data_IF_020495906371
#
_entry.id   IF_020495906371
#
_cell.length_a   1.000
_cell.length_b   1.000
_cell.length_c   1.000
_cell.angle_alpha   90.00
_cell.angle_beta   90.00
_cell.angle_gamma   90.00
#
_symmetry.space_group_name_H-M   'P 1'
#
loop_
_entity.id
_entity.type
_entity.pdbx_description
1 polymer ?
#
# COMPACT_ATOMS: atom_id res chain seq x y z
N UNK A 1 3.37 -18.39 4.89
CA UNK A 1 3.77 -18.43 3.36
C UNK A 1 2.16 -17.49 3.08
N UNK A 2 2.68 -16.39 2.15
CA UNK A 2 1.47 -15.72 1.30
C UNK A 2 1.01 -16.52 0.23
N UNK A 3 0.18 -16.94 0.07
CA UNK A 3 -0.43 -17.40 -1.07
C UNK A 3 -0.44 -16.44 -1.85
N UNK A 4 0.29 -16.81 -3.49
CA UNK A 4 0.36 -16.02 -4.44
C UNK A 4 -0.15 -17.04 -5.43
N UNK A 5 -2.04 -16.71 -5.45
CA UNK A 5 -2.83 -17.43 -6.58
C UNK A 5 -2.03 -17.13 -8.29
N UNK A 6 -2.21 -18.92 -8.43
CA UNK A 6 -1.70 -18.34 -10.24
C UNK A 6 -2.73 -17.89 -10.58
N UNK A 7 -3.26 -17.24 -11.41
CA UNK A 7 -4.94 -16.56 -12.20
C UNK A 7 -4.80 -17.62 -13.17
N UNK A 8 -6.02 -18.01 -12.83
CA UNK A 8 -6.63 -19.34 -14.38
C UNK A 8 -6.65 -18.60 -15.46
N UNK A 9 -6.12 -17.01 -15.82
CA UNK A 9 -6.97 -16.42 -16.92
C UNK A 9 -8.20 -16.86 -17.10
N UNK A 10 -8.96 -17.40 -16.80
CA UNK A 10 -10.43 -16.84 -16.61
C UNK A 10 -11.06 -15.50 -16.43
N UNK A 11 -10.60 -14.71 -15.83
CA UNK A 11 -10.95 -13.29 -15.68
C UNK A 11 -10.13 -12.32 -15.72
N UNK A 12 -10.40 -11.50 -16.65
CA UNK A 12 -9.62 -10.03 -17.33
C UNK A 12 -8.44 -9.77 -15.78
N UNK A 13 -7.47 -10.33 -15.44
CA UNK A 13 -6.73 -9.66 -14.82
C UNK A 13 -5.94 -8.52 -14.91
N UNK A 14 -5.85 -7.31 -14.39
CA UNK A 14 -5.15 -6.12 -14.95
C UNK A 14 -3.73 -6.31 -14.02
N UNK A 15 -2.73 -6.07 -14.59
CA UNK A 15 -1.24 -5.69 -14.18
C UNK A 15 -1.12 -4.79 -12.75
N UNK A 16 -2.04 -3.90 -12.72
CA UNK A 16 -1.96 -2.95 -11.85
C UNK A 16 -2.63 -3.56 -10.02
N UNK A 17 -3.38 -4.70 -10.42
CA UNK A 17 -4.17 -5.45 -8.80
C UNK A 17 -3.35 -6.19 -8.74
N UNK A 18 -2.51 -6.67 -9.04
CA UNK A 18 -1.33 -7.56 -8.67
C UNK A 18 -0.53 -6.80 -7.62
N UNK A 19 -0.32 -6.00 -7.49
CA UNK A 19 0.75 -5.46 -6.31
C UNK A 19 0.19 -4.56 -5.18
N UNK A 20 -1.39 -4.74 -5.13
CA UNK A 20 -2.15 -4.53 -4.13
C UNK A 20 -2.37 -6.01 -3.04
N UNK A 21 -2.44 -6.87 -4.03
CA UNK A 21 -3.06 -8.14 -3.17
C UNK A 21 -1.95 -8.26 -2.35
N UNK A 22 -0.31 -8.95 -2.57
CA UNK A 22 0.42 -9.21 -1.36
C UNK A 22 0.30 -8.34 0.16
N UNK A 23 -0.16 -6.91 -0.67
CA UNK A 23 -0.86 -5.77 0.77
C UNK A 23 -1.16 -5.99 1.70
N UNK A 24 -2.88 -6.40 0.95
CA UNK A 24 -3.73 -6.72 1.25
C UNK A 24 -3.92 -7.99 2.10
N UNK A 25 -3.33 -9.08 1.53
CA UNK A 25 -3.38 -10.57 2.42
C UNK A 25 -2.12 -10.59 3.70
N UNK A 26 -1.48 -9.73 3.55
CA UNK A 26 -0.19 -9.75 4.43
C UNK A 26 -1.04 -9.16 5.56
N UNK A 27 -1.48 -7.46 6.13
CA UNK A 27 -2.17 -7.06 7.01
C UNK A 27 -3.19 -8.21 7.36
N UNK A 28 -4.29 -8.88 6.77
CA UNK A 28 -4.86 -9.58 7.47
C UNK A 28 -3.88 -11.02 8.21
N UNK A 29 -3.56 -11.43 7.63
CA UNK A 29 -2.22 -12.27 8.63
C UNK A 29 -1.75 -12.04 9.51
N UNK A 30 -1.38 -10.69 9.58
CA UNK A 30 -0.54 -10.12 10.58
C UNK A 30 -1.85 -9.81 11.83
N UNK A 31 -3.02 -9.02 11.32
CA UNK A 31 -4.41 -9.47 12.62
C UNK A 31 -4.99 -10.62 12.65
N UNK A 32 -4.24 -11.80 12.37
CA UNK A 32 -4.94 -13.08 12.77
C UNK A 32 -3.73 -13.55 13.83
N UNK A 33 -2.47 -13.11 13.43
CA UNK A 33 -1.49 -14.12 14.05
C UNK A 33 -1.47 -13.03 15.54
N UNK A 34 -1.76 -11.67 15.46
CA UNK A 34 -2.09 -11.13 16.81
C UNK A 34 -3.25 -11.25 17.36
N UNK A 35 -4.39 -11.79 17.22
CA UNK A 35 -5.66 -12.66 17.71
C UNK A 35 -5.06 -14.14 18.50
N UNK A 36 -4.29 -14.39 17.82
CA UNK A 36 -3.92 -16.17 18.39
C UNK A 36 -3.02 -15.98 19.69
N UNK A 37 -2.00 -14.58 19.24
CA UNK A 37 -1.02 -14.50 20.49
C UNK A 37 -1.60 -13.85 21.39
N UNK A 38 -2.34 -12.91 21.42
CA UNK A 38 -2.95 -12.13 22.75
C UNK A 38 -4.13 -13.63 23.18
N UNK A 39 -4.90 -14.53 22.79
CA UNK A 39 -5.26 -15.40 22.97
C UNK A 39 -4.46 -16.96 23.62
N UNK A 40 -3.36 -16.94 23.42
CA UNK A 40 -2.49 -17.81 23.65
C UNK A 40 -1.29 -17.36 24.81
N UNK A 41 -1.01 -16.01 24.56
CA UNK A 41 -0.29 -15.07 25.98
C UNK A 41 -0.89 -15.23 26.89
N UNK A 42 -2.21 -14.52 27.06
CA UNK A 42 -3.09 -14.48 28.25
C UNK A 42 -3.46 -15.33 29.04
N UNK A 43 -3.74 -16.58 29.09
CA UNK A 43 -3.88 -17.64 29.75
C UNK A 43 -2.49 -18.24 30.49
N UNK A 44 -1.09 -18.19 29.36
CA UNK A 44 0.17 -18.55 29.99
C UNK A 44 0.48 -17.35 30.95
N UNK A 45 -0.13 -16.34 30.72
CA UNK A 45 0.74 -14.81 31.62
C UNK A 45 -0.34 -14.91 32.93
N UNK A 46 -1.86 -14.96 32.89
CA UNK A 46 -2.61 -15.32 33.97
C UNK A 46 -2.47 -16.33 34.71
N UNK A 47 -1.83 -17.61 34.10
CA UNK A 47 -1.53 -18.71 35.42
C UNK A 47 -0.61 -18.40 35.76
N UNK A 48 0.57 -17.64 35.38
CA UNK A 48 1.58 -17.23 35.97
C UNK A 48 2.25 -16.07 37.19
N UNK A 49 1.27 -15.32 36.26
CA UNK A 49 1.13 -14.08 37.11
C UNK A 49 -0.08 -13.93 38.29
N UNK A 50 -1.55 -14.37 38.24
CA UNK A 50 -1.80 -14.76 39.01
C UNK A 50 -1.67 -15.70 40.42
N UNK A 51 -0.72 -16.15 39.89
CA UNK A 51 -0.03 -17.21 41.29
C UNK A 51 1.05 -16.06 42.01
N UNK A 52 1.26 -14.45 41.36
CA UNK A 52 1.42 -13.34 42.03
C UNK A 52 0.98 -11.93 42.97
N UNK A 53 0.14 -11.93 41.89
CA UNK A 53 -0.95 -11.01 42.08
C UNK A 53 -2.51 -10.92 42.03
N UNK A 54 -3.24 -10.93 42.65
CA UNK A 54 -4.82 -11.21 42.35
C UNK A 54 -5.50 -9.55 41.81
N UNK A 55 -5.23 -9.92 40.58
CA UNK A 55 -6.09 -9.30 39.67
C UNK A 55 -7.98 -9.30 39.23
N UNK A 56 -8.61 -7.96 39.53
CA UNK A 56 -9.77 -8.22 39.43
C UNK A 56 -9.98 -7.74 37.69
N UNK A 57 -11.04 -8.92 37.20
CA UNK A 57 -11.46 -9.19 36.04
C UNK A 57 -10.61 -9.50 34.55
N UNK A 58 -10.15 -10.11 34.62
CA UNK A 58 -9.54 -10.48 33.16
C UNK A 58 -10.10 -10.77 31.77
N UNK A 59 -11.36 -10.47 31.94
CA UNK A 59 -12.38 -10.87 31.20
C UNK A 59 -12.64 -9.82 30.50
N UNK A 60 -13.17 -8.52 30.88
CA UNK A 60 -12.95 -7.37 30.07
C UNK A 60 -12.55 -7.09 28.47
N UNK A 61 -10.85 -7.14 29.21
CA UNK A 61 -9.80 -7.02 28.30
C UNK A 61 -9.72 -7.64 26.90
N UNK A 62 -10.12 -9.38 27.27
CA UNK A 62 -10.04 -10.17 26.60
C UNK A 62 -11.34 -10.11 25.49
N UNK A 63 -12.72 -9.70 25.79
CA UNK A 63 -14.00 -9.14 24.74
C UNK A 63 -13.37 -8.26 24.30
N UNK A 64 -12.94 -6.78 24.74
CA UNK A 64 -12.32 -5.59 24.15
C UNK A 64 -10.99 -6.17 22.57
N UNK A 65 -10.48 -6.99 23.30
CA UNK A 65 -9.77 -7.73 21.83
C UNK A 65 -10.54 -8.44 20.86
N UNK A 66 -11.31 -9.04 21.48
CA UNK A 66 -12.52 -10.51 20.50
C UNK A 66 -13.15 -9.50 19.49
N UNK A 67 -13.73 -7.90 20.18
CA UNK A 67 -14.82 -7.53 19.42
C UNK A 67 -13.94 -6.30 18.33
N UNK A 68 -12.57 -6.00 18.70
CA UNK A 68 -11.85 -4.52 18.41
C UNK A 68 -10.69 -5.52 16.70
N UNK A 69 -10.62 -7.08 16.89
CA UNK A 69 -9.66 -7.43 16.21
C UNK A 69 -10.73 -7.45 14.84
N UNK A 70 -11.85 -8.67 15.06
CA UNK A 70 -12.87 -8.50 14.13
C UNK A 70 -13.11 -7.02 13.01
N UNK A 71 -13.32 -6.16 13.74
CA UNK A 71 -13.72 -4.49 13.35
C UNK A 71 -12.64 -3.89 12.25
N UNK A 72 -11.43 -3.74 12.81
CA UNK A 72 -10.06 -4.13 12.08
C UNK A 72 -10.06 -4.78 10.82
N UNK A 73 -10.62 -5.57 10.96
CA UNK A 73 -10.30 -7.01 9.65
C UNK A 73 -11.70 -6.33 8.37
N UNK A 74 -12.50 -6.30 9.38
CA UNK A 74 -13.70 -5.53 8.42
C UNK A 74 -13.37 -4.38 7.24
N UNK A 75 -12.89 -3.11 8.50
CA UNK A 75 -12.60 -2.09 7.68
C UNK A 75 -11.44 -2.48 6.77
N UNK A 76 -10.59 -2.91 7.44
CA UNK A 76 -9.35 -3.18 5.97
C UNK A 76 -9.74 -3.78 5.11
N UNK A 77 -10.67 -4.68 5.00
CA UNK A 77 -11.29 -5.66 4.33
C UNK A 77 -12.27 -4.81 3.19
N UNK A 78 -12.80 -3.77 3.19
CA UNK A 78 -14.03 -2.72 2.60
C UNK A 78 -12.79 -1.70 1.79
N UNK A 79 -12.05 -0.94 2.84
CA UNK A 79 -11.03 -0.11 2.47
C UNK A 79 -10.08 -0.60 1.32
N UNK A 80 -9.16 -1.98 2.14
CA UNK A 80 -8.62 -2.43 1.04
C UNK A 80 -9.22 -3.16 -0.26
N UNK A 81 -10.38 -3.69 -0.28
CA UNK A 81 -11.23 -4.06 -1.37
C UNK A 81 -11.18 -2.42 -2.47
N UNK A 82 -12.25 -1.56 -2.05
CA UNK A 82 -12.31 -0.35 -2.86
C UNK A 82 -10.76 -0.06 -3.30
N UNK A 83 -9.41 0.62 -2.29
CA UNK A 83 -8.70 0.46 -3.18
C UNK A 83 -7.86 -0.49 -4.43
N UNK A 84 -8.08 -1.62 -3.84
CA UNK A 84 -7.98 -2.63 -5.55
C UNK A 84 -8.58 -2.60 -6.40
N UNK A 85 -10.14 -2.03 -6.38
CA UNK A 85 -10.79 -1.78 -7.43
C UNK A 85 -10.67 0.12 -8.41
N UNK A 86 -10.01 0.79 -6.99
CA UNK A 86 -10.02 1.86 -7.54
C UNK A 86 -7.91 2.22 -8.39
N UNK A 87 -7.15 1.50 -7.66
CA UNK A 87 -6.12 1.21 -8.01
C UNK A 87 -5.58 1.36 -9.77
N UNK A 88 -6.54 0.89 -10.58
CA UNK A 88 -5.69 0.95 -11.55
C UNK A 88 -6.20 2.56 -12.44
N UNK A 89 -7.71 3.28 -12.41
CA UNK A 89 -7.85 4.21 -12.16
C UNK A 89 -6.85 5.62 -11.65
N UNK A 90 -6.64 5.31 -10.39
CA UNK A 90 -5.60 5.99 -9.67
C UNK A 90 -4.41 6.46 -10.07
N UNK A 91 -3.80 5.23 -11.06
CA UNK A 91 -2.62 5.53 -11.96
C UNK A 91 -2.49 5.78 -12.79
N UNK A 92 -3.86 5.85 -13.62
CA UNK A 92 -3.67 6.05 -14.72
C UNK A 92 -3.69 7.68 -14.86
N UNK A 93 -4.95 8.06 -13.81
CA UNK A 93 -5.08 9.79 -13.70
C UNK A 93 -3.83 10.23 -13.54
N UNK A 94 -2.81 9.63 -11.72
CA UNK A 94 -2.08 10.03 -11.84
C UNK A 94 -0.83 10.03 -12.89
N UNK A 95 -0.39 9.10 -13.62
CA UNK A 95 -0.12 8.98 -14.92
C UNK A 95 -0.09 10.51 -15.92
N UNK A 96 -1.35 10.96 -15.99
CA UNK A 96 -2.08 11.60 -17.17
C UNK A 96 -1.69 13.58 -15.95
N UNK A 97 -1.73 13.49 -14.93
CA UNK A 97 -1.35 14.44 -13.94
C UNK A 97 0.12 14.83 -14.37
N UNK A 98 0.37 13.70 -14.31
CA UNK A 98 2.56 14.02 -14.26
C UNK A 98 2.90 14.60 -15.50
N UNK A 99 2.06 14.22 -16.55
CA UNK A 99 2.44 14.15 -17.95
C UNK A 99 1.86 15.71 -18.60
N UNK A 100 1.13 16.27 -17.78
CA UNK A 100 0.66 17.89 -17.87
C UNK A 100 1.72 18.50 -16.85
N UNK A 101 2.22 18.23 -15.76
CA UNK A 101 3.04 18.81 -14.96
C UNK A 101 4.33 18.32 -15.62
N UNK A 102 4.90 17.77 -16.16
CA UNK A 102 6.11 17.51 -17.09
C UNK A 102 5.60 18.52 -18.01
N UNK A 103 5.02 18.82 -19.00
CA UNK A 103 5.09 20.06 -20.06
C UNK A 103 4.98 20.93 -19.48
N UNK A 104 4.05 21.40 -18.39
CA UNK A 104 4.24 22.99 -17.85
C UNK A 104 5.44 23.21 -16.90
N UNK A 105 6.35 22.17 -16.32
CA UNK A 105 7.68 23.00 -16.09
C UNK A 105 8.80 22.72 -17.25
N UNK A 106 8.52 22.01 -18.09
CA UNK A 106 9.37 21.68 -18.87
C UNK A 106 9.67 22.92 -20.11
N UNK A 107 8.03 23.63 -20.04
CA UNK A 107 7.75 24.80 -20.84
C UNK A 107 8.20 25.81 -19.95
N UNK A 108 8.38 26.16 -18.75
CA UNK A 108 8.90 26.92 -17.42
C UNK A 108 10.30 26.97 -17.91
N UNK A 109 11.18 25.76 -17.39
CA UNK A 109 12.43 25.33 -17.66
C UNK A 109 13.03 26.23 -18.83
N UNK A 110 12.19 25.64 -19.80
CA UNK A 110 12.59 26.42 -21.16
C UNK A 110 12.58 28.29 -21.08
N UNK A 111 11.76 28.79 -20.69
CA UNK A 111 11.41 30.48 -20.56
C UNK A 111 12.50 30.93 -19.33
N UNK A 112 12.69 30.09 -18.41
CA UNK A 112 13.67 30.70 -17.14
C UNK A 112 14.95 31.02 -17.74
N UNK A 113 15.19 29.58 -18.87
CA UNK A 113 16.58 29.69 -19.61
C UNK A 113 17.03 31.01 -20.19
N UNK A 114 15.64 31.37 -20.48
CA UNK A 114 16.06 32.72 -21.49
C UNK A 114 16.16 34.23 -20.64
N UNK A 115 15.67 33.71 -19.31
CA UNK A 115 15.34 35.10 -18.64
C UNK A 115 16.52 35.45 -17.56
N UNK A 116 17.03 36.32 -17.52
CA UNK A 116 18.39 36.71 -16.88
C UNK A 116 17.86 37.37 -15.74
N UNK A 117 16.72 38.14 -15.29
CA UNK A 117 16.33 38.57 -14.28
C UNK A 117 16.22 38.38 -12.83
N UNK A 118 15.37 36.56 -12.92
CA UNK A 118 14.80 36.06 -11.68
C UNK A 118 15.56 34.86 -11.31
N UNK A 119 17.36 34.66 -11.17
CA UNK A 119 17.62 33.15 -11.61
C UNK A 119 17.46 32.06 -10.02
N UNK A 120 17.70 32.73 -9.41
CA UNK A 120 17.53 32.28 -7.95
C UNK A 120 16.05 31.17 -7.98
N UNK A 121 15.08 32.11 -8.27
CA UNK A 121 13.66 31.71 -8.12
C UNK A 121 13.54 30.80 -8.88
N UNK A 122 13.99 30.61 -10.40
CA UNK A 122 13.85 29.54 -11.19
C UNK A 122 14.21 28.56 -11.25
N UNK A 123 15.87 28.90 -10.31
CA UNK A 123 16.84 27.53 -10.20
C UNK A 123 15.70 26.44 -9.27
N UNK A 124 15.04 26.89 -8.19
CA UNK A 124 14.30 25.95 -7.16
C UNK A 124 13.21 25.55 -8.06
N UNK A 125 12.37 26.27 -9.17
CA UNK A 125 11.60 25.58 -9.76
C UNK A 125 12.41 24.09 -10.76
N UNK A 126 13.08 24.42 -11.23
CA UNK A 126 14.01 23.69 -12.56
C UNK A 126 14.66 22.57 -11.38
N UNK A 127 14.94 22.35 -9.86
CA UNK A 127 15.32 21.36 -9.53
C UNK A 127 14.08 20.41 -9.53
N UNK A 128 12.26 20.88 -9.70
CA UNK A 128 11.01 19.91 -9.95
C UNK A 128 10.75 19.12 -11.28
N UNK A 129 11.76 19.73 -12.07
CA UNK A 129 11.65 18.91 -13.62
C UNK A 129 11.88 17.72 -13.89
N UNK A 130 12.69 17.32 -12.69
CA UNK A 130 12.92 15.68 -13.20
C UNK A 130 11.69 14.93 -12.08
N UNK A 131 11.21 15.66 -11.26
CA UNK A 131 10.03 14.53 -10.61
C UNK A 131 9.09 14.21 -11.01
N UNK A 132 8.47 14.45 -12.01
CA UNK A 132 7.23 13.27 -13.14
C UNK A 132 8.64 12.29 -13.57
N UNK A 133 9.53 12.54 -14.28
CA UNK A 133 10.52 11.48 -14.93
C UNK A 133 10.64 10.10 -12.98
N UNK A 134 11.21 10.80 -12.20
CA UNK A 134 11.39 10.08 -10.92
C UNK A 134 10.26 9.18 -10.75
N UNK A 135 8.84 9.89 -10.75
CA UNK A 135 7.60 8.98 -10.41
C UNK A 135 7.25 8.43 -11.84
N UNK A 136 7.55 8.23 -13.37
CA UNK A 136 7.59 7.46 -14.08
C UNK A 136 8.19 6.13 -13.76
N UNK A 137 9.74 6.26 -13.30
CA UNK A 137 11.01 5.13 -12.89
C UNK A 137 10.46 3.99 -11.46
N UNK A 138 9.74 5.26 -10.48
CA UNK A 138 9.11 4.42 -9.56
C UNK A 138 7.69 3.76 -10.38
N UNK A 139 7.17 4.32 -11.31
CA UNK A 139 5.39 3.34 -11.48
C UNK A 139 5.89 2.53 -12.92
N UNK A 140 7.21 2.30 -13.10
CA UNK A 140 7.43 1.46 -14.60
C UNK A 140 6.97 -0.34 -14.33
N UNK A 141 7.77 -0.42 -12.86
CA UNK A 141 7.79 -1.17 -11.83
C UNK A 141 5.78 -1.72 -12.21
N UNK A 142 5.20 -1.48 -11.90
CA UNK A 142 3.78 -1.51 -11.94
C UNK A 142 3.11 -1.85 -13.59
N UNK A 143 4.05 -1.19 -14.37
CA UNK A 143 3.47 -1.23 -16.39
C UNK A 143 3.89 -2.17 -16.67
N UNK A 144 5.02 -3.03 -15.97
CA UNK A 144 6.06 -3.92 -17.08
C UNK A 144 5.10 -5.20 -17.57
N UNK A 145 4.51 -5.34 -18.63
CA UNK A 145 3.95 -6.67 -19.37
C UNK A 145 4.74 -8.29 -18.74
N UNK A 146 5.95 -8.34 -19.08
CA UNK A 146 7.01 -9.45 -18.90
C UNK A 146 6.80 -9.89 -17.76
N UNK A 147 6.53 -9.50 -16.50
CA UNK A 147 5.99 -10.34 -15.32
C UNK A 147 4.99 -11.49 -15.72
N UNK A 148 3.87 -11.10 -16.89
CA UNK A 148 3.10 -12.34 -17.09
C UNK A 148 3.33 -13.28 -17.54
N UNK A 149 4.41 -13.18 -18.67
CA UNK A 149 4.90 -14.32 -19.20
C UNK A 149 5.59 -14.98 -18.79
N UNK A 150 6.17 -14.95 -17.80
CA UNK A 150 7.39 -15.48 -16.79
C UNK A 150 6.82 -16.50 -15.54
N UNK A 151 5.45 -15.86 -15.29
CA UNK A 151 4.58 -16.44 -13.94
C UNK A 151 3.84 -17.70 -14.44
N UNK A 152 3.19 -17.18 -15.96
CA UNK A 152 2.40 -18.21 -16.92
C UNK A 152 3.08 -19.55 -17.34
N UNK A 153 4.76 -19.57 -17.57
CA UNK A 153 4.92 -20.15 -17.65
C UNK A 153 6.23 -21.48 -16.86
N UNK A 154 5.50 -21.57 -15.95
CA UNK A 154 5.37 -21.99 -14.39
C UNK A 154 4.40 -22.72 -14.04
#
# INVERSE_FOLDING_TARGET
MLHNPSPDYITTLHCTQEAVYPLYTIVLVYYAFCLVFMLLLRPLLVNKIQRSRYMPNPLESFYAALYFFPVLTLLQAIAGGLLYYAFPYIVLVASLANLIVHWFLHGYGLIALFREDQFEQDLNFLILVPVPVLFYFFTNEFTKPSRIISEGAK
#
